data_IF_576389157659
#
_entry.id   IF_576389157659
#
_cell.length_a   1.000
_cell.length_b   1.000
_cell.length_c   1.000
_cell.angle_alpha   90.00
_cell.angle_beta   90.00
_cell.angle_gamma   90.00
#
_symmetry.space_group_name_H-M   'P 1'
#
loop_
_entity.id
_entity.type
_entity.pdbx_description
1 polymer ?
#
# COMPACT_ATOMS: atom_id res chain seq x y z
N UNK A 1 20.21 12.93 16.09
CA UNK A 1 19.10 12.02 15.75
C UNK A 1 20.10 10.78 14.77
N UNK A 2 20.44 9.86 15.05
CA UNK A 2 21.10 9.34 14.22
C UNK A 2 19.74 8.99 13.20
N UNK A 3 19.99 8.47 11.90
CA UNK A 3 19.27 8.62 10.57
C UNK A 3 18.76 7.36 10.69
N UNK A 4 17.46 7.03 10.50
CA UNK A 4 16.71 5.66 10.39
C UNK A 4 17.39 4.98 9.30
N UNK A 5 18.33 3.58 9.46
CA UNK A 5 18.77 3.01 8.51
C UNK A 5 17.66 2.15 7.90
N UNK A 6 16.44 2.48 7.37
CA UNK A 6 15.80 1.74 7.23
C UNK A 6 15.79 0.93 5.96
N UNK A 7 16.92 1.01 5.23
CA UNK A 7 17.15 -0.25 4.36
C UNK A 7 17.59 -0.96 5.20
N UNK A 8 18.37 -1.20 5.83
CA UNK A 8 18.84 -2.22 6.54
C UNK A 8 17.92 -3.16 7.32
N UNK A 9 17.10 -2.31 8.27
CA UNK A 9 16.35 -2.95 8.81
C UNK A 9 14.61 -3.83 8.00
N UNK A 10 14.49 -3.19 6.94
CA UNK A 10 13.82 -4.36 5.98
C UNK A 10 14.59 -5.46 5.16
N UNK A 11 15.37 -5.12 4.65
CA UNK A 11 16.40 -5.95 4.36
C UNK A 11 16.26 -7.31 5.27
N UNK A 12 16.51 -6.74 6.77
CA UNK A 12 16.43 -7.92 7.92
C UNK A 12 15.26 -8.23 8.36
N UNK A 13 14.02 -7.47 8.15
CA UNK A 13 12.66 -8.06 8.60
C UNK A 13 12.04 -8.86 6.96
N UNK A 14 12.45 -8.84 6.30
CA UNK A 14 12.13 -9.34 5.13
C UNK A 14 12.87 -10.96 4.73
N UNK A 15 14.03 -11.07 6.00
CA UNK A 15 14.98 -12.44 6.08
C UNK A 15 14.09 -13.08 7.44
N UNK A 16 13.71 -12.28 8.33
CA UNK A 16 13.03 -13.28 9.42
C UNK A 16 11.60 -13.35 9.45
N UNK A 17 11.11 -12.12 8.69
CA UNK A 17 9.60 -12.60 8.34
C UNK A 17 9.30 -13.36 6.72
N UNK A 18 8.56 -14.40 6.96
CA UNK A 18 8.08 -14.91 5.53
C UNK A 18 6.87 -14.02 5.32
N UNK A 19 6.45 -12.73 4.44
CA UNK A 19 5.59 -12.17 3.91
C UNK A 19 5.07 -12.70 2.83
N UNK A 20 5.15 -14.02 2.68
CA UNK A 20 3.70 -15.07 2.33
C UNK A 20 3.30 -16.12 2.77
N UNK A 21 3.45 -15.78 4.32
CA UNK A 21 2.70 -16.74 4.89
C UNK A 21 1.17 -16.27 4.70
N UNK A 22 0.50 -16.83 4.42
CA UNK A 22 -0.98 -16.37 4.29
C UNK A 22 -1.42 -15.72 6.28
N UNK A 23 -2.45 -14.82 6.01
CA UNK A 23 -2.74 -14.14 7.07
C UNK A 23 -4.30 -14.81 7.47
N UNK A 24 -4.90 -14.97 8.64
CA UNK A 24 -6.08 -15.96 8.99
C UNK A 24 -7.08 -14.80 9.56
N UNK A 25 -8.17 -15.04 9.71
CA UNK A 25 -9.50 -14.45 10.46
C UNK A 25 -9.64 -12.95 10.08
N UNK A 26 -9.48 -11.72 11.00
CA UNK A 26 -9.59 -10.56 10.79
C UNK A 26 -8.31 -10.02 9.78
N UNK A 27 -7.35 -10.29 10.09
CA UNK A 27 -5.89 -10.11 9.37
C UNK A 27 -6.28 -10.17 7.90
N UNK A 28 -6.70 -11.45 7.39
CA UNK A 28 -7.08 -11.98 6.21
C UNK A 28 -8.21 -11.06 5.30
N UNK A 29 -9.11 -11.26 6.31
CA UNK A 29 -10.47 -10.19 5.50
C UNK A 29 -10.02 -8.80 5.57
N UNK A 30 -9.48 -8.21 6.60
CA UNK A 30 -9.06 -6.53 6.14
C UNK A 30 -7.77 -6.46 4.69
N UNK A 31 -7.24 -7.70 4.68
CA UNK A 31 -6.04 -7.48 3.77
C UNK A 31 -6.76 -7.45 2.40
N UNK A 32 -7.94 -8.45 2.22
CA UNK A 32 -8.44 -8.49 0.84
C UNK A 32 -9.53 -7.22 1.09
N UNK A 33 -9.89 -6.94 1.80
CA UNK A 33 -10.54 -5.60 1.63
C UNK A 33 -9.79 -3.81 1.23
N UNK A 34 -8.50 -4.13 1.78
CA UNK A 34 -7.07 -3.47 1.35
C UNK A 34 -7.45 -3.45 -0.65
N UNK A 35 -6.95 -5.02 -1.20
CA UNK A 35 -6.69 -5.09 -2.23
C UNK A 35 -7.97 -4.55 -2.96
N UNK A 36 -9.24 -5.15 -2.83
CA UNK A 36 -10.50 -4.99 -3.48
C UNK A 36 -10.87 -3.12 -3.48
N UNK A 37 -10.72 -2.45 -2.51
CA UNK A 37 -10.47 -1.47 -2.76
C UNK A 37 -9.58 -0.43 -3.80
N UNK A 38 -8.24 -0.96 -3.91
CA UNK A 38 -6.73 -0.54 -4.50
C UNK A 38 -7.80 -0.95 -6.15
N UNK A 39 -7.77 -1.90 -6.55
CA UNK A 39 -8.45 -3.31 -7.82
C UNK A 39 -9.81 -1.86 -7.33
N UNK A 40 -11.15 -1.39 -7.17
CA UNK A 40 -11.90 -0.47 -7.90
C UNK A 40 -10.99 0.82 -8.40
N UNK A 41 -10.02 0.86 -7.94
CA UNK A 41 -9.57 2.60 -8.65
C UNK A 41 -8.93 2.57 -9.62
N UNK A 42 -8.36 1.21 -10.07
CA UNK A 42 -7.82 1.07 -11.17
C UNK A 42 -8.03 1.06 -12.29
N UNK A 43 -8.03 2.07 -13.68
CA UNK A 43 -8.32 1.71 -14.66
C UNK A 43 -8.54 0.83 -15.45
N UNK A 44 -9.55 0.43 -16.12
CA UNK A 44 -10.08 -0.99 -16.63
C UNK A 44 -9.10 -1.45 -18.03
N UNK A 45 -8.54 -0.31 -18.47
CA UNK A 45 -7.61 -0.02 -19.65
C UNK A 45 -6.24 0.46 -19.00
N UNK A 46 -5.12 -0.58 -19.01
CA UNK A 46 -3.96 -0.10 -18.65
C UNK A 46 -3.24 -1.56 -19.06
N UNK A 47 -1.53 -1.19 -19.35
CA UNK A 47 -0.65 -1.84 -19.82
C UNK A 47 0.33 -2.33 -18.60
N UNK A 48 0.65 -1.46 -17.90
CA UNK A 48 1.77 -1.12 -17.48
C UNK A 48 1.43 -0.74 -15.73
N UNK A 49 1.46 -1.58 -14.50
CA UNK A 49 1.68 -1.44 -13.02
C UNK A 49 2.65 -1.48 -12.26
N UNK A 50 3.44 -0.31 -11.57
CA UNK A 50 4.42 -0.66 -10.79
C UNK A 50 3.96 -0.70 -9.19
N UNK A 51 4.57 -1.81 -8.33
CA UNK A 51 4.00 -2.43 -7.00
C UNK A 51 5.04 -2.13 -6.48
N UNK A 52 4.94 -0.70 -5.70
CA UNK A 52 6.06 -0.53 -4.87
C UNK A 52 5.76 -1.00 -3.42
N UNK A 53 6.69 -1.70 -2.84
CA UNK A 53 6.53 -2.32 -1.41
C UNK A 53 6.19 -3.79 -1.88
N UNK A 54 6.17 -4.74 -2.93
CA UNK A 54 5.21 -5.82 -3.41
C UNK A 54 5.29 -7.03 -2.83
N UNK A 55 6.10 -6.74 -1.39
CA UNK A 55 5.78 -7.92 -0.18
C UNK A 55 5.11 -9.34 -0.83
N UNK A 56 3.94 -9.70 -0.88
CA UNK A 56 3.43 -10.80 -1.22
C UNK A 56 3.13 -11.35 -2.87
N UNK A 57 3.31 -10.20 -3.55
CA UNK A 57 3.09 -9.85 -4.83
C UNK A 57 1.50 -10.11 -5.26
N UNK A 58 0.80 -9.53 -4.78
CA UNK A 58 -0.49 -9.71 -4.58
C UNK A 58 -0.98 -9.01 -5.95
N UNK A 59 -0.43 -7.84 -6.33
CA UNK A 59 -0.79 -7.27 -7.39
C UNK A 59 -0.78 -7.97 -8.66
N UNK A 60 0.60 -8.39 -8.99
CA UNK A 60 0.90 -9.80 -9.81
C UNK A 60 0.36 -10.57 -10.04
N UNK A 61 -0.25 -11.09 -9.18
CA UNK A 61 -1.33 -12.54 -8.87
C UNK A 61 -2.80 -11.93 -9.41
N UNK A 62 -2.98 -10.58 -9.06
CA UNK A 62 -4.11 -10.02 -9.58
C UNK A 62 -4.46 -9.77 -10.98
N UNK A 63 -3.09 -9.13 -11.47
CA UNK A 63 -3.44 -8.19 -12.87
C UNK A 63 -2.16 -8.47 -13.79
N UNK A 64 -1.48 -9.74 -13.68
CA UNK A 64 -0.98 -10.94 -14.77
C UNK A 64 -1.76 -11.61 -15.71
N UNK A 65 -2.83 -12.09 -15.20
CA UNK A 65 -3.89 -13.24 -15.67
C UNK A 65 -4.96 -12.51 -16.54
N UNK A 66 -4.67 -10.49 -16.63
CA UNK A 66 -5.53 -10.10 -17.39
C UNK A 66 -4.61 -9.24 -18.39
N UNK A 67 -3.49 -10.00 -18.43
CA UNK A 67 -2.39 -9.33 -19.49
C UNK A 67 -1.32 -8.10 -19.28
N UNK A 68 -1.45 -7.63 -17.87
CA UNK A 68 -1.02 -6.26 -17.73
C UNK A 68 0.04 -6.57 -17.13
N UNK A 69 1.41 -5.92 -17.96
CA UNK A 69 3.07 -5.65 -17.16
C UNK A 69 2.52 -5.27 -15.90
N UNK A 70 3.19 -6.41 -15.20
CA UNK A 70 3.69 -5.66 -13.62
C UNK A 70 4.94 -5.67 -13.30
N UNK A 71 5.55 -4.75 -12.41
CA UNK A 71 7.18 -4.79 -12.05
C UNK A 71 6.80 -4.31 -10.33
N UNK A 72 7.52 -5.82 -9.66
CA UNK A 72 7.34 -6.07 -8.47
C UNK A 72 8.68 -5.31 -7.45
N UNK A 73 8.13 -4.02 -7.15
CA UNK A 73 9.54 -3.34 -6.65
C UNK A 73 9.65 -3.75 -5.25
N UNK A 74 10.78 -3.62 -4.52
CA UNK A 74 10.92 -3.78 -3.12
C UNK A 74 12.26 -3.75 -3.05
N UNK A 75 12.26 -3.29 -1.61
CA UNK A 75 13.98 -2.76 -1.00
C UNK A 75 14.66 -4.18 -0.54
N UNK A 76 13.72 -5.48 -0.59
CA UNK A 76 14.67 -6.76 -0.02
C UNK A 76 14.86 -7.21 -1.25
N UNK A 77 15.71 -8.02 -1.56
CA UNK A 77 16.02 -8.59 -2.83
C UNK A 77 14.97 -9.84 -2.70
N UNK A 78 14.51 -10.20 -1.39
CA UNK A 78 14.15 -11.32 -1.33
C UNK A 78 12.47 -11.68 -1.86
N UNK A 79 11.54 -10.61 -1.62
CA UNK A 79 10.36 -10.24 -1.78
C UNK A 79 9.95 -9.95 -3.59
N UNK A 80 10.75 -9.31 -4.18
CA UNK A 80 10.50 -9.04 -5.65
C UNK A 80 10.93 -10.35 -6.13
N UNK A 81 11.63 -11.24 -5.66
CA UNK A 81 12.32 -12.66 -6.40
C UNK A 81 11.32 -13.77 -6.63
N UNK A 82 10.96 -14.19 -4.93
CA UNK A 82 9.83 -14.63 -4.75
C UNK A 82 8.37 -14.57 -5.27
N UNK A 83 8.05 -13.34 -5.66
CA UNK A 83 6.96 -13.04 -6.22
C UNK A 83 6.94 -13.46 -7.36
N UNK A 84 8.18 -13.30 -8.64
CA UNK A 84 8.62 -13.54 -9.45
C UNK A 84 8.43 -14.91 -10.04
N UNK A 85 8.75 -15.90 -9.07
CA UNK A 85 8.67 -17.34 -8.69
C UNK A 85 7.66 -17.81 -8.45
N UNK A 86 6.62 -17.25 -7.71
CA UNK A 86 5.32 -17.54 -7.56
C UNK A 86 4.05 -17.03 -8.54
N UNK A 87 4.65 -16.26 -9.51
CA UNK A 87 3.69 -15.72 -10.34
C UNK A 87 4.48 -15.87 -11.59
N UNK A 88 4.79 -16.60 -12.28
CA UNK A 88 5.93 -16.49 -13.52
C UNK A 88 5.44 -15.94 -14.48
N UNK A 89 5.67 -15.20 -15.26
CA UNK A 89 5.18 -14.01 -16.55
C UNK A 89 5.83 -13.87 -17.22
N UNK A 90 5.87 -13.59 -18.52
CA UNK A 90 7.15 -12.77 -19.78
C UNK A 90 6.58 -11.15 -19.26
N UNK A 91 4.99 -10.70 -18.66
CA UNK A 91 4.70 -9.65 -17.90
C UNK A 91 5.36 -8.97 -16.90
N UNK A 92 6.42 -10.40 -15.91
CA UNK A 92 6.51 -9.72 -14.68
C UNK A 92 7.91 -9.47 -14.50
N UNK A 93 8.14 -8.17 -13.86
CA UNK A 93 9.50 -8.33 -13.27
C UNK A 93 9.52 -7.69 -12.02
N UNK A 94 10.85 -8.65 -11.55
CA UNK A 94 11.23 -8.40 -9.80
C UNK A 94 12.30 -7.69 -10.06
N UNK A 95 12.26 -6.14 -8.81
CA UNK A 95 13.35 -5.11 -9.17
C UNK A 95 13.52 -4.85 -7.53
N UNK A 96 15.09 -5.19 -6.92
CA UNK A 96 14.93 -4.88 -6.11
C UNK A 96 15.68 -3.02 -5.95
N UNK A 97 15.35 -2.22 -5.72
CA UNK A 97 15.27 -0.80 -5.44
C UNK A 97 14.99 0.24 -4.00
N UNK A 98 15.65 1.11 -3.39
CA UNK A 98 14.71 2.13 -2.87
C UNK A 98 14.17 2.81 -3.79
N UNK A 99 12.90 2.72 -2.60
CA UNK A 99 11.26 3.44 -3.52
C UNK A 99 11.55 5.23 -3.77
N UNK A 100 12.99 5.66 -2.48
CA UNK A 100 13.05 7.42 -3.27
C UNK A 100 14.16 7.52 -4.68
N UNK A 101 14.33 6.21 -5.38
CA UNK A 101 15.34 6.40 -6.42
C UNK A 101 15.37 4.96 -7.46
N UNK A 102 13.55 5.34 -7.68
CA UNK A 102 13.31 4.27 -8.57
C UNK A 102 13.97 4.47 -9.73
N UNK A 103 14.71 3.12 -10.32
CA UNK A 103 15.50 2.63 -11.62
C UNK A 103 14.16 2.85 -12.91
N UNK A 104 13.45 3.25 -12.73
CA UNK A 104 12.36 3.77 -14.38
C UNK A 104 12.59 5.41 -13.97
N UNK A 105 12.32 6.09 -15.65
CA UNK A 105 12.43 7.23 -15.95
C UNK A 105 11.05 7.68 -16.08
N UNK A 106 11.00 8.91 -15.82
CA UNK A 106 10.02 9.71 -15.87
C UNK A 106 8.43 9.29 -16.39
N UNK A 107 7.51 9.41 -16.80
CA UNK A 107 5.80 8.57 -17.19
C UNK A 107 5.91 7.22 -17.86
N UNK A 108 6.55 6.39 -16.73
CA UNK A 108 6.89 5.05 -17.22
C UNK A 108 5.40 4.24 -16.86
N UNK A 109 4.78 4.46 -15.98
CA UNK A 109 3.46 3.64 -15.57
C UNK A 109 1.96 4.18 -16.02
N UNK A 110 1.25 3.26 -16.28
CA UNK A 110 -0.21 4.20 -16.48
C UNK A 110 -0.58 3.64 -14.92
N UNK A 111 -0.20 2.78 -13.70
CA UNK A 111 -0.84 3.10 -12.28
C UNK A 111 0.44 2.66 -11.32
N UNK A 112 0.84 3.21 -10.84
CA UNK A 112 1.89 3.25 -9.26
C UNK A 112 0.94 2.98 -8.09
N UNK A 113 1.36 1.79 -7.55
CA UNK A 113 0.56 1.20 -6.38
C UNK A 113 1.56 1.14 -4.85
N UNK A 114 1.00 1.94 -3.81
CA UNK A 114 2.06 1.84 -2.75
C UNK A 114 0.97 1.34 -1.96
N UNK A 115 0.91 0.56 -1.07
CA UNK A 115 0.12 -0.65 -0.31
C UNK A 115 0.51 -0.37 1.11
N UNK A 116 0.16 0.11 2.17
CA UNK A 116 0.88 -0.13 3.31
C UNK A 116 1.90 0.00 3.47
N UNK A 117 2.66 1.26 2.38
CA UNK A 117 3.92 1.43 3.18
C UNK A 117 4.43 2.97 3.45
N UNK A 118 3.56 4.04 3.08
CA UNK A 118 3.81 5.46 3.41
C UNK A 118 4.25 5.52 4.64
N UNK A 119 3.53 5.02 5.83
CA UNK A 119 3.52 5.24 6.94
C UNK A 119 4.69 4.49 7.48
N UNK A 120 5.80 4.05 6.88
CA UNK A 120 7.07 3.18 6.91
C UNK A 120 8.60 4.36 6.89
N UNK A 121 8.17 4.84 5.56
CA UNK A 121 8.81 5.66 5.12
C UNK A 121 9.50 6.64 6.14
N UNK A 122 10.75 7.18 5.73
CA UNK A 122 11.37 8.25 6.08
C UNK A 122 11.14 9.82 6.04
N UNK A 123 10.91 9.46 4.97
CA UNK A 123 10.40 10.88 4.47
C UNK A 123 9.33 10.50 3.40
N UNK A 124 7.79 11.08 3.81
CA UNK A 124 6.48 10.78 2.91
C UNK A 124 6.74 11.78 1.85
N UNK A 125 7.26 12.90 1.77
CA UNK A 125 6.98 13.87 0.50
C UNK A 125 7.82 13.65 -0.16
N UNK A 126 9.23 13.10 0.10
CA UNK A 126 9.96 12.85 -1.13
C UNK A 126 9.95 11.38 -1.90
N UNK A 127 9.44 10.50 -0.93
CA UNK A 127 8.33 9.44 -1.79
C UNK A 127 7.45 9.23 -2.05
N UNK A 128 6.44 10.52 -1.75
CA UNK A 128 4.79 10.37 -3.05
C UNK A 128 5.69 11.15 -3.88
N UNK A 129 6.66 12.05 -3.83
CA UNK A 129 7.44 12.83 -5.33
C UNK A 129 8.03 11.78 -6.12
N UNK A 130 8.85 10.93 -5.88
CA UNK A 130 9.49 9.76 -6.26
C UNK A 130 8.32 8.98 -7.04
N UNK A 131 7.39 8.65 -6.46
CA UNK A 131 6.38 7.69 -6.68
C UNK A 131 5.67 8.73 -8.12
N UNK A 132 5.21 9.69 -8.13
CA UNK A 132 4.51 10.94 -9.08
C UNK A 132 5.45 10.30 -9.89
N UNK A 133 6.54 11.20 -9.72
CA UNK A 133 7.76 11.01 -11.54
C UNK A 133 7.38 10.31 -12.16
N UNK A 134 7.50 8.94 -11.92
CA UNK A 134 7.37 7.81 -12.49
C UNK A 134 5.68 7.11 -13.23
N UNK A 135 4.77 7.88 -12.74
CA UNK A 135 3.21 7.86 -13.05
C UNK A 135 2.92 8.70 -14.50
N UNK A 136 2.93 8.12 -15.71
CA UNK A 136 2.44 9.04 -16.99
C UNK A 136 1.62 9.82 -16.69
N UNK A 137 1.80 10.61 -17.82
CA UNK A 137 0.63 11.59 -17.58
C UNK A 137 -0.94 11.14 -17.72
N UNK A 138 -1.63 11.73 -17.22
CA UNK A 138 -2.65 11.03 -17.25
C UNK A 138 -3.40 9.70 -16.51
N UNK A 139 -1.95 9.22 -15.78
CA UNK A 139 -2.14 7.85 -14.64
C UNK A 139 -2.58 8.17 -13.34
N UNK A 140 -2.70 7.18 -12.59
CA UNK A 140 -2.53 6.95 -11.59
C UNK A 140 -1.50 6.67 -10.58
N UNK A 141 -1.52 7.49 -9.04
CA UNK A 141 -0.51 6.69 -8.10
C UNK A 141 -2.29 6.40 -7.24
N UNK A 142 -1.74 5.08 -6.67
CA UNK A 142 -2.83 4.63 -5.39
C UNK A 142 -1.74 4.58 -4.07
N UNK A 143 -2.62 5.29 -3.29
CA UNK A 143 -1.78 4.59 -1.68
C UNK A 143 -2.73 4.53 -1.00
N UNK A 144 -2.95 3.33 0.16
CA UNK A 144 -3.31 2.97 1.18
C UNK A 144 -2.76 3.15 1.94
N UNK A 145 -3.08 3.43 3.47
CA UNK A 145 -2.27 3.31 4.71
C UNK A 145 -3.27 3.38 6.09
N UNK A 146 -2.98 3.02 7.15
CA UNK A 146 -4.05 3.49 8.56
C UNK A 146 -4.37 4.80 8.45
N UNK A 147 -5.73 4.88 8.51
CA UNK A 147 -6.20 6.01 9.08
C UNK A 147 -6.37 6.57 10.74
N UNK A 148 -5.32 8.40 10.72
CA UNK A 148 -5.43 8.45 12.00
C UNK A 148 -4.81 7.17 13.17
N UNK A 149 -3.92 6.57 12.49
CA UNK A 149 -3.80 5.62 13.60
C UNK A 149 -2.86 6.02 14.75
N UNK A 150 -2.95 5.91 15.73
CA UNK A 150 -2.15 6.05 17.13
C UNK A 150 -0.89 5.33 16.80
N UNK A 151 -0.18 6.12 17.32
CA UNK A 151 1.56 5.26 17.19
C UNK A 151 2.04 5.04 18.41
N UNK A 152 1.63 3.83 18.62
CA UNK A 152 2.15 2.92 19.78
C UNK A 152 4.11 2.81 19.86
N UNK A 153 4.28 3.00 20.78
CA UNK A 153 5.55 2.38 21.11
C UNK A 153 6.22 1.85 22.27
N UNK A 154 7.13 0.51 22.00
CA UNK A 154 7.60 -0.38 22.62
C UNK A 154 8.99 0.38 23.66
N UNK A 155 9.38 -0.09 24.26
CA UNK A 155 10.69 -0.44 25.14
C UNK A 155 11.31 -1.69 24.27
N UNK A 156 12.50 -1.61 23.76
CA UNK A 156 13.17 -2.29 23.15
C UNK A 156 14.15 -3.35 24.07
N UNK A 157 13.68 -4.27 24.07
CA UNK A 157 14.39 -4.96 25.36
C UNK A 157 16.16 -5.23 24.84
N UNK A 158 16.72 -5.12 23.99
CA UNK A 158 17.66 -5.16 23.32
C UNK A 158 18.57 -3.98 23.81
N UNK A 159 18.25 -2.43 23.05
CA UNK A 159 18.98 -1.60 23.27
C UNK A 159 18.16 -0.45 24.28
N UNK A 160 16.85 -0.71 24.62
CA UNK A 160 16.02 0.56 25.70
C UNK A 160 16.03 1.73 24.97
N UNK A 161 15.56 1.59 24.06
CA UNK A 161 15.40 3.13 23.06
C UNK A 161 13.10 2.63 22.60
N UNK A 162 12.82 3.85 22.82
CA UNK A 162 11.43 3.48 22.10
C UNK A 162 12.03 3.24 20.58
N UNK A 163 10.70 2.42 20.20
CA UNK A 163 10.42 1.57 19.16
C UNK A 163 9.07 1.73 18.25
N UNK A 164 9.15 1.90 17.63
CA UNK A 164 7.42 2.10 17.52
C UNK A 164 7.38 0.59 16.83
N UNK A 165 5.76 0.13 17.71
CA UNK A 165 4.88 -0.75 17.14
C UNK A 165 4.62 -0.87 15.41
N UNK A 166 4.86 -1.90 14.68
CA UNK A 166 5.14 -2.23 13.61
C UNK A 166 5.50 -1.26 12.22
N UNK A 167 6.53 -1.34 13.11
CA UNK A 167 7.48 0.22 12.57
C UNK A 167 6.97 1.35 11.79
N UNK A 168 5.34 1.46 12.14
CA UNK A 168 4.88 2.38 11.35
C UNK A 168 5.78 4.05 12.43
N UNK A 169 6.40 5.08 11.91
CA UNK A 169 7.02 6.15 12.32
C UNK A 169 5.82 7.28 12.03
N UNK A 170 4.98 6.98 10.90
CA UNK A 170 3.66 8.12 10.65
C UNK A 170 2.79 7.69 10.91
N UNK A 171 1.20 8.91 11.27
CA UNK A 171 0.17 8.96 11.05
C UNK A 171 -0.62 9.66 10.07
N UNK A 172 -1.50 9.68 9.54
CA UNK A 172 -1.51 9.92 8.07
C UNK A 172 -3.11 9.94 8.24
N UNK A 173 -3.78 11.03 7.48
CA UNK A 173 -5.30 11.49 7.51
C UNK A 173 -5.41 12.42 6.04
N UNK A 174 -6.53 12.52 5.95
CA UNK A 174 -7.12 13.15 4.44
C UNK A 174 -6.04 14.49 4.10
N UNK A 175 -6.06 15.19 5.21
CA UNK A 175 -5.61 16.40 4.94
C UNK A 175 -3.92 16.39 4.86
N UNK A 176 -2.91 15.49 5.38
CA UNK A 176 -1.64 15.22 5.07
C UNK A 176 -1.75 14.56 3.74
N UNK A 177 -2.38 13.55 3.14
CA UNK A 177 -1.79 12.92 2.38
C UNK A 177 -2.54 14.06 1.05
N UNK A 178 -3.27 14.65 1.14
CA UNK A 178 -3.49 15.75 0.12
C UNK A 178 -2.71 17.08 -0.33
N UNK A 179 -1.82 17.25 1.07
CA UNK A 179 -0.54 18.38 0.88
C UNK A 179 0.59 17.71 0.26
N UNK A 180 0.65 16.27 0.33
CA UNK A 180 1.78 16.16 -1.08
C UNK A 180 1.47 16.10 -2.25
N UNK A 181 -0.10 16.56 -2.57
CA UNK A 181 -0.63 17.01 -4.32
C UNK A 181 -0.42 18.11 -4.50
N UNK A 182 0.52 19.00 -3.58
CA UNK A 182 0.66 20.50 -3.86
C UNK A 182 2.32 20.66 -4.52
N UNK A 183 1.92 21.35 -5.45
CA UNK A 183 3.22 21.45 -6.32
C UNK A 183 3.37 20.65 -7.49
N UNK A 184 2.93 19.31 -7.13
CA UNK A 184 2.75 18.50 -8.49
C UNK A 184 1.56 18.38 -9.68
N UNK A 185 1.96 18.09 -11.04
CA UNK A 185 1.17 18.34 -11.62
C UNK A 185 0.16 17.11 -11.61
N UNK A 186 -0.80 17.14 -10.49
CA UNK A 186 -1.44 16.78 -10.32
C UNK A 186 -3.02 17.30 -10.96
N UNK A 187 -3.90 16.50 -11.47
CA UNK A 187 -5.39 17.02 -12.09
C UNK A 187 -6.18 16.92 -10.92
N UNK A 188 -6.11 15.82 -10.30
CA UNK A 188 -6.90 15.29 -9.26
C UNK A 188 -6.55 14.36 -7.99
N UNK A 189 -6.80 15.10 -6.89
CA UNK A 189 -6.83 13.77 -5.65
C UNK A 189 -8.68 13.29 -5.25
N UNK A 190 -8.24 12.24 -5.10
CA UNK A 190 -9.62 11.66 -4.33
C UNK A 190 -9.35 11.07 -3.08
N UNK A 191 -9.69 10.51 -1.95
CA UNK A 191 -9.55 9.81 -1.25
C UNK A 191 -10.65 8.86 -0.79
N UNK A 192 -10.83 7.63 -0.16
CA UNK A 192 -11.87 7.51 0.34
C UNK A 192 -11.36 6.42 1.91
N UNK A 193 -12.34 6.48 2.99
CA UNK A 193 -11.81 5.81 4.38
C UNK A 193 -12.44 4.62 4.42
N UNK A 194 -12.09 3.37 4.49
CA UNK A 194 -13.07 2.39 4.84
C UNK A 194 -12.50 1.23 5.75
N UNK A 195 -12.84 0.47 6.38
CA UNK A 195 -12.54 -0.49 7.35
C UNK A 195 -12.68 -0.29 8.47
N UNK A 196 -14.28 -0.63 9.09
CA UNK A 196 -14.72 0.08 10.32
C UNK A 196 -14.25 -0.89 11.66
N UNK A 197 -13.60 -0.50 12.24
CA UNK A 197 -13.37 -0.97 13.93
C UNK A 197 -14.32 -1.64 14.57
N UNK A 198 -15.66 -0.91 14.60
CA UNK A 198 -16.58 -1.91 15.52
C UNK A 198 -17.09 -3.05 14.78
N UNK A 199 -16.59 -3.07 13.37
CA UNK A 199 -17.29 -4.27 12.21
C UNK A 199 -16.00 -5.45 12.80
N UNK A 200 -14.88 -5.35 13.38
CA UNK A 200 -13.71 -6.01 13.59
C UNK A 200 -13.52 -6.25 14.74
N UNK A 201 -13.81 -5.11 16.09
CA UNK A 201 -14.43 -5.58 16.90
C UNK A 201 -15.32 -6.15 17.53
N UNK A 202 -16.56 -6.56 16.84
CA UNK A 202 -17.98 -7.16 16.69
C UNK A 202 -17.31 -8.76 15.84
N UNK A 203 -16.53 -9.08 15.61
CA UNK A 203 -16.46 -10.22 14.84
C UNK A 203 -16.97 -10.69 13.30
N UNK A 204 -17.85 -9.51 13.19
CA UNK A 204 -18.37 -9.67 11.72
C UNK A 204 -17.97 -10.08 10.43
N UNK A 205 -16.29 -10.32 10.50
CA UNK A 205 -15.96 -10.60 9.50
C UNK A 205 -16.29 -11.99 9.03
N UNK A 206 -16.18 -12.99 10.15
CA UNK A 206 -17.14 -14.35 10.21
C UNK A 206 -18.39 -14.67 8.89
N UNK A 207 -18.97 -13.42 8.66
CA UNK A 207 -19.70 -13.91 8.19
C UNK A 207 -19.43 -12.81 6.69
N UNK A 208 -18.92 -11.84 7.12
CA UNK A 208 -18.81 -10.63 6.15
C UNK A 208 -17.47 -10.83 4.96
N UNK A 209 -16.67 -12.45 5.16
CA UNK A 209 -16.00 -12.23 4.31
C UNK A 209 -16.41 -13.31 3.13
N UNK A 210 -17.75 -13.43 2.94
CA UNK A 210 -18.77 -14.35 2.23
C UNK A 210 -19.04 -13.29 1.27
N UNK A 211 -19.23 -12.23 1.80
CA UNK A 211 -19.70 -11.34 1.01
C UNK A 211 -19.07 -10.20 -0.34
N UNK A 212 -19.76 -10.22 -1.88
CA UNK A 212 -19.01 -9.73 -2.78
C UNK A 212 -18.41 -7.67 -1.80
N UNK A 213 -17.99 -7.54 -2.98
CA UNK A 213 -16.94 -6.44 -2.43
C UNK A 213 -18.24 -5.18 -2.65
N UNK A 214 -18.85 -5.18 -3.42
CA UNK A 214 -19.81 -4.02 -3.53
C UNK A 214 -20.95 -4.41 -2.42
N UNK A 215 -21.02 -5.47 -2.24
CA UNK A 215 -22.34 -5.62 -0.91
C UNK A 215 -21.57 -5.49 0.67
N UNK A 216 -20.26 -5.90 0.90
CA UNK A 216 -19.27 -5.53 2.04
C UNK A 216 -18.82 -3.90 2.06
N UNK A 217 -18.92 -3.41 1.21
CA UNK A 217 -18.39 -1.77 0.66
C UNK A 217 -19.68 -1.03 1.21
N UNK A 218 -20.82 -1.41 1.02
CA UNK A 218 -22.25 -0.55 1.56
C UNK A 218 -22.79 -0.91 2.98
N UNK A 219 -22.53 -2.14 3.59
CA UNK A 219 -22.48 -2.28 4.93
C UNK A 219 -21.15 -1.37 5.70
N UNK A 220 -19.90 -1.56 5.13
CA UNK A 220 -18.36 -0.73 5.84
C UNK A 220 -18.93 1.03 5.86
N UNK A 221 -19.89 1.48 4.99
CA UNK A 221 -20.17 2.53 4.91
C UNK A 221 -21.21 2.84 5.39
N UNK A 222 -22.32 2.11 5.77
CA UNK A 222 -23.29 2.21 6.54
C UNK A 222 -23.24 2.48 7.88
N UNK A 223 -22.01 1.59 8.24
CA UNK A 223 -21.38 1.65 9.92
C UNK A 223 -20.69 2.55 10.13
N UNK A 224 -19.89 3.28 9.46
CA UNK A 224 -18.97 4.47 9.18
C UNK A 224 -20.06 5.50 9.35
N UNK A 225 -21.12 5.73 8.90
CA UNK A 225 -22.46 6.46 9.16
C UNK A 225 -22.73 6.61 10.31
N UNK A 226 -22.63 6.25 11.17
CA UNK A 226 -22.76 5.49 12.59
C UNK A 226 -21.84 5.92 13.51
N UNK A 227 -20.78 5.18 13.00
CA UNK A 227 -19.56 5.13 14.03
C UNK A 227 -18.78 5.65 12.94
N UNK A 228 -17.90 6.82 13.32
CA UNK A 228 -16.93 7.09 12.00
C UNK A 228 -15.39 6.94 12.61
N UNK A 229 -14.86 5.61 12.54
CA UNK A 229 -13.96 5.01 13.15
C UNK A 229 -13.37 4.32 12.22
N UNK A 230 -12.99 4.51 10.71
CA UNK A 230 -12.15 3.77 9.66
C UNK A 230 -11.23 3.42 9.81
N UNK A 231 -10.54 2.47 9.72
CA UNK A 231 -9.30 1.88 9.77
C UNK A 231 -8.28 2.56 8.89
N UNK A 232 -8.71 2.45 7.40
CA UNK A 232 -7.73 2.93 5.94
C UNK A 232 -8.35 3.78 5.35
N UNK A 233 -7.29 4.44 4.84
CA UNK A 233 -7.21 5.33 3.77
C UNK A 233 -7.00 5.41 2.39
N UNK A 234 -7.42 4.76 1.29
CA UNK A 234 -6.98 4.99 0.13
C UNK A 234 -6.88 6.27 -0.88
N UNK A 235 -6.19 6.92 -0.90
CA UNK A 235 -5.95 8.46 -2.42
C UNK A 235 -5.54 8.21 -3.03
N UNK A 236 -5.94 8.61 -4.31
CA UNK A 236 -5.69 8.47 -5.68
C UNK A 236 -6.20 9.65 -5.98
N UNK A 237 -4.15 9.72 -6.69
CA UNK A 237 -3.81 11.23 -7.22
C UNK A 237 -3.48 11.21 -8.74
N UNK A 238 -4.28 11.91 -9.62
CA UNK A 238 -4.52 11.49 -10.71
C UNK A 238 -3.21 12.91 -11.52
N UNK A 239 -2.80 11.94 -12.35
CA UNK A 239 -1.74 12.95 -13.08
C UNK A 239 -2.10 13.90 -14.21
N UNK A 240 -1.67 15.22 -14.38
CA UNK A 240 -2.40 16.06 -15.60
C UNK A 240 -1.70 15.49 -16.71
N UNK A 241 -2.68 15.59 -17.90
CA UNK A 241 -2.38 14.62 -19.23
C UNK A 241 -1.09 15.78 -20.14
#
# INVERSE_FOLDING_TARGET
MNKLNYIDHYKKDALEFDYFEENKGATAHDERRVHEYIISKVPKELNTILDVGCGKGWVAKHFLPKGVRVNSLDVSTSNPAKAVELYPSENHAGITADSFKIPFVDDSFDVVIASEIIEHVVDPAEFVKELFRVVKKGGKLLITTPYKEKLIYYLCVHCNKRTPANAHIHSFDEVKLENYSRGEDIEKFEYETFGNKLLIFLRTYVILQFFPFWLWKRKDKFANLFFRKPIHIICVYKKKR
#
